data_IF_630972600389
#
_entry.id   IF_630972600389
#
_cell.length_a   1.000
_cell.length_b   1.000
_cell.length_c   1.000
_cell.angle_alpha   90.00
_cell.angle_beta   90.00
_cell.angle_gamma   90.00
#
_symmetry.space_group_name_H-M   'P 1'
#
loop_
_entity.id
_entity.type
_entity.pdbx_description
1 polymer ?
#
# COMPACT_ATOMS: atom_id res chain seq x y z
N UNK A 1 -2.85 -9.56 10.37
CA UNK A 1 -2.64 -8.77 9.74
C UNK A 1 -2.82 -7.13 10.50
N UNK A 2 -2.13 -6.56 11.12
CA UNK A 2 -2.34 -5.13 11.98
C UNK A 2 -2.84 -4.02 11.28
N UNK A 3 -4.11 -3.27 11.69
CA UNK A 3 -4.89 -2.33 11.10
C UNK A 3 -4.06 -1.18 11.40
N UNK A 4 -3.94 -0.32 10.69
CA UNK A 4 -3.66 1.02 10.62
C UNK A 4 -4.41 2.48 11.18
N UNK A 5 -4.19 3.07 12.17
CA UNK A 5 -4.74 3.78 13.41
C UNK A 5 -4.18 5.21 12.99
N UNK A 6 -5.17 5.92 13.17
CA UNK A 6 -5.01 7.73 12.85
C UNK A 6 -3.61 7.61 13.81
N UNK A 7 -3.77 7.17 14.82
CA UNK A 7 -2.06 7.67 15.95
C UNK A 7 -1.41 7.49 15.33
N UNK A 8 -1.04 6.13 14.25
CA UNK A 8 -0.16 5.69 13.41
C UNK A 8 0.71 6.63 12.59
N UNK A 9 -0.33 7.76 12.20
CA UNK A 9 0.34 8.51 10.99
C UNK A 9 1.43 9.53 11.46
N UNK A 10 2.01 9.91 11.16
CA UNK A 10 3.09 11.08 10.91
C UNK A 10 3.20 11.52 10.20
N UNK A 11 3.70 13.20 10.31
CA UNK A 11 4.29 13.31 9.05
C UNK A 11 5.47 14.22 9.42
N UNK A 12 6.71 13.60 8.44
CA UNK A 12 8.13 14.26 8.79
C UNK A 12 8.36 14.37 7.60
N UNK A 13 9.23 15.45 7.44
CA UNK A 13 9.51 16.37 5.99
C UNK A 13 8.79 16.16 4.88
N UNK A 14 8.62 15.33 3.71
CA UNK A 14 8.51 15.29 2.66
C UNK A 14 7.29 14.12 2.72
N UNK A 15 7.44 13.42 3.65
CA UNK A 15 7.10 11.94 3.77
C UNK A 15 6.14 11.86 4.84
N UNK A 16 5.06 10.93 4.38
CA UNK A 16 3.57 10.25 5.62
C UNK A 16 4.53 9.46 6.03
N UNK A 17 4.97 8.68 7.36
CA UNK A 17 5.14 7.88 8.05
C UNK A 17 3.93 7.03 8.88
N UNK A 18 4.10 5.83 8.22
CA UNK A 18 3.32 4.84 9.53
C UNK A 18 4.29 4.17 10.52
N UNK A 19 3.66 4.28 11.67
CA UNK A 19 4.60 3.37 12.67
C UNK A 19 3.56 2.41 13.27
N UNK A 20 3.95 1.85 12.83
CA UNK A 20 2.99 0.06 13.70
C UNK A 20 3.81 -0.14 14.83
N UNK A 21 2.88 -0.29 16.09
CA UNK A 21 3.35 -1.02 17.42
C UNK A 21 3.76 -2.51 17.46
N UNK A 22 3.72 -3.59 16.31
CA UNK A 22 4.49 -4.75 16.71
C UNK A 22 5.35 -4.96 14.93
N UNK A 23 6.65 -4.98 14.42
CA UNK A 23 7.02 -5.85 13.05
C UNK A 23 7.13 -7.20 13.41
N UNK A 24 7.09 -7.73 12.43
CA UNK A 24 7.34 -9.38 12.67
C UNK A 24 8.36 -9.79 13.04
N UNK A 25 9.53 -8.60 12.89
CA UNK A 25 10.89 -9.32 12.88
C UNK A 25 11.33 -8.85 14.29
N UNK A 26 10.83 -8.32 15.33
CA UNK A 26 10.70 -7.48 16.72
C UNK A 26 10.43 -8.25 17.70
N UNK A 27 11.71 -9.31 18.03
CA UNK A 27 11.19 -10.51 18.81
C UNK A 27 11.85 -10.23 20.24
N UNK A 28 12.45 -8.71 20.53
CA UNK A 28 12.84 -7.84 21.85
C UNK A 28 12.86 -6.99 22.02
N UNK A 29 11.73 -6.05 21.12
CA UNK A 29 11.28 -4.95 21.44
C UNK A 29 12.10 -3.57 21.43
N UNK A 30 13.40 -4.05 20.90
CA UNK A 30 14.40 -2.78 21.89
C UNK A 30 14.84 -2.14 20.18
N UNK A 31 14.12 -2.46 19.32
CA UNK A 31 14.32 -1.59 18.04
C UNK A 31 13.84 -0.47 17.67
N UNK A 32 14.52 0.70 17.39
CA UNK A 32 13.58 2.13 16.63
C UNK A 32 12.63 1.64 16.21
N UNK A 33 11.49 2.24 16.04
CA UNK A 33 10.30 1.68 15.50
C UNK A 33 10.72 2.57 13.67
N UNK A 34 11.14 1.59 13.43
CA UNK A 34 11.60 2.07 11.63
C UNK A 34 9.92 2.68 10.91
N UNK A 35 9.42 3.87 10.73
CA UNK A 35 8.23 4.18 10.11
C UNK A 35 8.08 3.33 8.56
N UNK A 36 7.42 2.83 8.39
CA UNK A 36 7.13 2.99 6.51
C UNK A 36 6.41 4.28 5.88
N UNK A 37 7.56 5.23 5.21
CA UNK A 37 7.66 6.36 4.33
C UNK A 37 6.56 5.81 3.54
N UNK A 38 6.00 6.71 3.05
CA UNK A 38 4.70 6.90 2.39
C UNK A 38 5.23 8.19 1.50
N UNK A 39 5.17 8.87 0.13
CA UNK A 39 5.99 9.96 -0.83
C UNK A 39 4.73 10.27 -1.47
N UNK A 40 4.32 11.61 -1.70
CA UNK A 40 3.64 11.80 -3.22
C UNK A 40 4.08 11.24 -4.00
N UNK A 41 2.91 11.24 -5.13
CA UNK A 41 3.74 11.02 -6.31
C UNK A 41 3.39 12.51 -7.46
N UNK A 42 4.00 13.54 -7.57
CA UNK A 42 2.73 14.66 -8.21
C UNK A 42 2.91 14.15 -9.66
N UNK A 43 3.69 13.25 -10.53
CA UNK A 43 3.82 13.09 -11.54
C UNK A 43 2.66 12.29 -11.89
N UNK A 44 2.42 11.54 -11.22
CA UNK A 44 1.56 10.29 -11.76
C UNK A 44 0.17 10.04 -10.48
N UNK A 45 -0.63 11.71 -10.70
CA UNK A 45 -1.64 11.75 -9.58
C UNK A 45 -2.78 10.17 -9.36
N UNK A 46 -2.96 9.74 -10.28
CA UNK A 46 -3.87 8.61 -10.15
C UNK A 46 -3.23 7.29 -9.31
N UNK A 47 -2.17 7.15 -9.38
CA UNK A 47 -0.99 6.32 -8.43
C UNK A 47 -0.54 7.05 -7.59
N UNK A 48 -1.26 8.22 -6.80
CA UNK A 48 -0.59 8.52 -6.19
C UNK A 48 -1.28 8.40 -4.70
N UNK A 49 -0.68 8.13 -3.47
CA UNK A 49 -1.35 6.86 -2.09
C UNK A 49 -1.37 8.41 -1.13
N UNK A 50 -1.25 9.78 -1.02
CA UNK A 50 -1.49 10.58 -0.57
C UNK A 50 -2.34 11.54 -1.15
N UNK A 51 -2.61 11.48 -2.31
CA UNK A 51 -4.00 12.44 -3.40
C UNK A 51 -4.92 11.24 -2.95
N UNK A 52 -4.56 9.45 -3.07
CA UNK A 52 -5.71 9.16 -2.85
C UNK A 52 -6.23 8.93 -1.26
N UNK A 53 -5.26 9.32 -0.31
CA UNK A 53 -5.89 9.11 1.11
C UNK A 53 -5.94 10.72 1.31
N UNK A 54 -5.95 11.79 0.69
CA UNK A 54 -6.85 12.67 0.84
C UNK A 54 -7.71 13.12 0.67
N UNK A 55 -8.05 12.25 -0.99
CA UNK A 55 -9.31 11.99 -1.47
C UNK A 55 -10.50 11.01 -0.43
N UNK A 56 -10.00 10.10 -0.15
CA UNK A 56 -10.63 8.87 1.21
C UNK A 56 -10.94 9.88 2.20
N UNK A 57 -10.45 10.73 2.97
CA UNK A 57 -10.25 11.59 3.95
C UNK A 57 -11.96 13.01 3.99
N UNK A 58 -11.75 13.15 2.20
CA UNK A 58 -12.50 14.37 1.93
C UNK A 58 -13.53 13.30 1.93
N UNK A 59 -13.81 12.01 1.27
CA UNK A 59 -15.33 11.25 0.61
C UNK A 59 -15.64 10.72 1.61
N UNK A 60 -14.94 10.01 3.07
CA UNK A 60 -15.63 9.37 4.21
C UNK A 60 -15.23 10.18 5.29
N UNK A 61 -16.44 9.93 5.80
CA UNK A 61 -17.06 10.45 7.42
C UNK A 61 -15.92 10.16 8.40
N UNK A 62 -15.07 11.14 9.39
CA UNK A 62 -13.78 10.40 10.50
C UNK A 62 -14.80 10.67 11.50
N UNK A 63 -15.00 9.47 12.27
CA UNK A 63 -15.85 9.58 13.27
C UNK A 63 -14.79 9.55 14.81
N UNK A 64 -14.98 10.11 15.63
CA UNK A 64 -13.69 10.45 17.07
C UNK A 64 -13.67 9.09 17.67
N UNK A 65 -14.96 8.36 17.49
CA UNK A 65 -15.22 6.76 17.88
C UNK A 65 -14.38 6.27 17.15
N UNK A 66 -13.40 6.45 16.42
CA UNK A 66 -12.83 5.26 15.36
C UNK A 66 -11.76 5.50 14.61
N UNK A 67 -11.03 4.88 15.69
CA UNK A 67 -9.49 4.57 15.91
C UNK A 67 -8.65 4.36 14.72
N UNK A 68 -9.53 2.76 13.81
CA UNK A 68 -8.49 2.87 12.36
C UNK A 68 -9.00 3.70 11.26
N UNK A 69 -7.51 3.92 10.39
CA UNK A 69 -7.94 4.63 9.26
C UNK A 69 -9.14 4.02 8.43
N UNK A 70 -9.34 3.07 8.41
CA UNK A 70 -9.84 2.09 7.43
C UNK A 70 -10.88 1.06 8.22
N UNK A 71 -12.33 1.74 8.60
CA UNK A 71 -12.75 1.37 9.13
C UNK A 71 -13.59 -0.11 8.78
N UNK A 72 -13.73 -1.26 9.79
CA UNK A 72 -14.08 -2.56 10.05
C UNK A 72 -12.81 -3.65 9.72
N UNK A 73 -13.61 -5.26 9.46
CA UNK A 73 -12.29 -6.38 9.97
C UNK A 73 -12.18 -6.28 8.57
N UNK A 74 -10.93 -7.39 8.24
CA UNK A 74 -10.56 -8.25 6.72
C UNK A 74 -10.21 -7.47 5.25
N UNK A 75 -9.62 -6.31 5.82
CA UNK A 75 -9.02 -5.20 4.66
C UNK A 75 -8.30 -5.97 3.92
N UNK A 76 -7.63 -6.95 3.79
CA UNK A 76 -7.33 -8.12 2.87
C UNK A 76 -8.29 -8.85 2.40
N UNK A 77 -9.25 -9.08 2.81
CA UNK A 77 -10.63 -9.97 1.75
C UNK A 77 -11.27 -8.51 0.68
N UNK A 78 -11.20 -7.66 1.63
CA UNK A 78 -11.74 -6.70 0.66
C UNK A 78 -11.46 -6.03 -0.27
N UNK A 79 -10.02 -5.76 -0.18
CA UNK A 79 -9.17 -5.57 -1.20
C UNK A 79 -9.14 -6.45 -2.57
N UNK A 80 -9.16 -7.69 -2.15
CA UNK A 80 -9.20 -8.49 -2.60
C UNK A 80 -10.13 -9.15 -3.68
N UNK A 81 -11.44 -8.58 -2.74
CA UNK A 81 -12.45 -8.60 -4.01
C UNK A 81 -13.22 -7.67 -4.58
N UNK A 82 -12.29 -6.17 -4.19
CA UNK A 82 -12.48 -5.03 -5.02
C UNK A 82 -11.42 -4.91 -6.40
N UNK A 83 -10.18 -5.58 -6.36
CA UNK A 83 -9.62 -6.45 -7.32
C UNK A 83 -9.95 -7.07 -8.45
N UNK A 84 -10.47 -8.75 -7.59
CA UNK A 84 -11.19 -9.57 -8.41
C UNK A 84 -12.23 -8.86 -9.61
N UNK A 85 -12.97 -7.89 -9.15
CA UNK A 85 -13.97 -7.29 -9.74
C UNK A 85 -13.55 -6.13 -10.40
N UNK A 86 -12.68 -5.28 -10.41
CA UNK A 86 -11.60 -4.41 -11.06
C UNK A 86 -11.51 -5.21 -12.76
N UNK A 87 -10.83 -6.38 -11.93
CA UNK A 87 -9.97 -7.05 -13.42
C UNK A 87 -11.50 -7.99 -13.93
N UNK A 88 -12.43 -8.05 -13.66
CA UNK A 88 -13.81 -8.67 -14.50
C UNK A 88 -14.54 -7.78 -14.92
N UNK A 89 -14.15 -6.42 -15.31
CA UNK A 89 -14.90 -5.11 -15.80
C UNK A 89 -14.53 -5.26 -17.52
N UNK A 90 -14.82 -5.08 -18.13
CA UNK A 90 -14.86 -5.09 -19.49
C UNK A 90 -13.50 -4.15 -19.89
N UNK A 91 -13.05 -3.40 -19.59
CA UNK A 91 -11.55 -2.85 -19.59
C UNK A 91 -10.91 -2.97 -18.82
N UNK A 92 -10.79 -4.19 -17.66
CA UNK A 92 -9.72 -5.01 -16.96
C UNK A 92 -9.07 -6.28 -17.58
N UNK A 93 -10.34 -6.92 -18.23
CA UNK A 93 -10.45 -8.12 -18.75
C UNK A 93 -9.95 -8.14 -20.12
N UNK A 94 -9.89 -6.64 -20.85
CA UNK A 94 -9.13 -6.73 -22.02
C UNK A 94 -7.85 -6.55 -21.79
N UNK A 95 -7.54 -5.76 -21.07
CA UNK A 95 -6.05 -5.51 -20.35
C UNK A 95 -5.36 -6.86 -20.55
N UNK A 96 -6.10 -7.61 -19.39
CA UNK A 96 -5.24 -8.88 -18.98
C UNK A 96 -5.04 -9.45 -20.07
N UNK A 97 -6.58 -10.10 -21.56
CA UNK A 97 -6.31 -10.65 -22.39
C UNK A 97 -5.20 -9.96 -23.19
N UNK A 98 -5.16 -8.50 -23.40
CA UNK A 98 -3.73 -8.13 -24.44
C UNK A 98 -2.50 -9.02 -23.95
N UNK A 99 -2.68 -8.66 -22.43
CA UNK A 99 -1.38 -9.07 -21.89
C UNK A 99 -1.05 -10.96 -21.54
N UNK A 100 -1.96 -11.73 -22.32
CA UNK A 100 -2.09 -13.16 -22.07
C UNK A 100 -2.07 -13.57 -20.48
N UNK A 101 -3.48 -13.09 -19.65
CA UNK A 101 -3.44 -12.87 -18.47
C UNK A 101 -4.80 -13.25 -18.59
N UNK A 102 -5.16 -13.82 -17.40
CA UNK A 102 -6.65 -14.28 -16.55
C UNK A 102 -6.53 -13.26 -15.41
N UNK A 103 -7.94 -13.28 -14.86
CA UNK A 103 -8.35 -12.85 -13.28
C UNK A 103 -7.28 -13.77 -12.14
N UNK A 104 -7.22 -14.75 -12.52
CA UNK A 104 -6.73 -15.79 -11.33
C UNK A 104 -5.01 -15.95 -11.35
N UNK A 105 -4.36 -15.01 -12.56
CA UNK A 105 -3.25 -14.88 -12.29
C UNK A 105 -2.50 -13.57 -11.50
N UNK A 106 -3.44 -12.74 -11.24
CA UNK A 106 -3.42 -12.05 -10.47
C UNK A 106 -3.78 -12.06 -8.79
N UNK A 107 -2.38 -12.59 -7.85
CA UNK A 107 -3.65 -11.86 -6.64
C UNK A 107 -2.80 -10.90 -5.89
N UNK A 108 -3.43 -10.58 -4.84
CA UNK A 108 -3.02 -9.31 -3.87
C UNK A 108 -1.29 -9.36 -3.44
N UNK A 109 -0.80 -10.65 -3.62
CA UNK A 109 0.63 -10.46 -2.90
C UNK A 109 1.17 -10.45 -4.63
N UNK A 110 0.81 -10.53 -5.12
CA UNK A 110 1.82 -10.62 -6.30
C UNK A 110 1.99 -8.68 -6.47
N UNK A 111 1.06 -7.72 -5.92
CA UNK A 111 1.52 -6.70 -5.96
C UNK A 111 2.32 -5.56 -5.45
N UNK A 112 2.61 -6.12 -4.27
CA UNK A 112 3.85 -5.98 -3.08
C UNK A 112 5.12 -6.50 -3.71
N UNK A 113 5.16 -7.66 -4.34
CA UNK A 113 6.04 -7.82 -5.31
C UNK A 113 6.75 -7.39 -6.34
N UNK A 114 5.52 -7.79 -6.82
CA UNK A 114 5.66 -6.80 -8.25
C UNK A 114 6.12 -5.00 -8.51
N UNK A 115 5.72 -4.75 -7.53
CA UNK A 115 6.01 -3.40 -7.60
C UNK A 115 7.64 -3.13 -7.12
N UNK A 116 7.95 -3.86 -6.13
CA UNK A 116 9.35 -4.08 -5.75
C UNK A 116 10.23 -4.19 -6.65
N UNK A 117 9.96 -6.10 -7.20
CA UNK A 117 10.74 -6.21 -8.53
C UNK A 117 10.83 -5.16 -9.80
N UNK A 118 9.93 -4.49 -10.12
CA UNK A 118 10.13 -3.19 -10.41
C UNK A 118 11.43 -2.41 -10.94
N UNK A 119 10.90 -1.95 -9.50
CA UNK A 119 11.83 -0.40 -8.63
C UNK A 119 13.26 -1.69 -8.86
N UNK A 120 13.99 -2.44 -8.45
CA UNK A 120 14.88 -3.38 -8.51
C UNK A 120 15.29 -3.96 -9.59
N UNK A 121 14.82 -4.18 -10.42
CA UNK A 121 15.19 -5.17 -11.60
C UNK A 121 15.84 -3.92 -12.87
N UNK A 122 15.51 -3.06 -12.97
CA UNK A 122 15.76 -1.91 -14.25
C UNK A 122 17.08 -1.70 -14.30
N UNK A 123 17.78 -1.18 -12.97
CA UNK A 123 19.79 -0.82 -13.03
C UNK A 123 20.74 -1.57 -12.73
N UNK A 124 21.67 -0.98 -13.12
CA UNK A 124 22.61 -1.48 -12.18
C UNK A 124 23.37 -0.61 -11.05
N UNK A 125 22.40 0.34 -10.63
CA UNK A 125 21.99 1.06 -9.59
C UNK A 125 20.53 1.12 -8.86
N UNK A 126 20.08 0.02 -8.97
CA UNK A 126 19.06 -0.32 -8.71
C UNK A 126 18.94 0.13 -6.34
N UNK A 127 18.21 0.44 -5.91
CA UNK A 127 17.68 0.29 -4.59
C UNK A 127 17.94 -0.84 -3.98
N UNK A 128 18.60 -0.25 -2.78
CA UNK A 128 18.79 -1.70 -1.85
C UNK A 128 17.67 -2.32 -1.34
N UNK A 129 17.49 -3.61 -0.98
CA UNK A 129 16.09 -4.03 -0.33
C UNK A 129 15.59 -3.13 0.65
N UNK A 130 16.38 -2.47 2.00
CA UNK A 130 16.10 -1.90 2.59
C UNK A 130 15.52 -0.49 2.60
N UNK A 131 16.10 0.38 1.55
CA UNK A 131 15.43 1.20 1.12
C UNK A 131 14.23 1.20 0.36
N UNK A 132 13.76 0.16 -0.27
CA UNK A 132 12.20 -0.55 -0.75
C UNK A 132 11.67 -0.77 0.36
N UNK A 133 11.82 -1.45 0.96
CA UNK A 133 11.00 -2.11 2.43
C UNK A 133 10.79 -1.17 3.59
N UNK A 134 11.72 0.29 3.19
CA UNK A 134 11.22 1.58 4.53
C UNK A 134 10.47 2.27 3.35
N UNK A 135 10.18 2.18 2.29
CA UNK A 135 9.54 2.89 1.24
C UNK A 135 7.60 2.14 1.29
N UNK A 136 7.28 1.30 2.43
CA UNK A 136 5.83 0.67 2.02
C UNK A 136 5.73 -0.69 1.17
N UNK A 137 7.36 -1.17 0.58
CA UNK A 137 7.23 -2.09 -0.19
C UNK A 137 6.32 -3.52 -0.28
#
# INVERSE_FOLDING_TARGET
MTSICWSHLEWRNDALGIYFAHMQNDQLEERPRDPRHIYANPILPEVCPILSLGIYMLTTPISPSITQLFPGGNQYDRFRKVLIRLLGTGEGSAELQTRGMTTDDIGTHSCRMGATTYVSSGSTAAPSSTAVHSRAG
#
